data_IF_077547190372
#
_entry.id   IF_077547190372
#
_cell.length_a   1.000
_cell.length_b   1.000
_cell.length_c   1.000
_cell.angle_alpha   90.00
_cell.angle_beta   90.00
_cell.angle_gamma   90.00
#
_symmetry.space_group_name_H-M   'P 1'
#
loop_
_entity.id
_entity.type
_entity.pdbx_description
1 polymer ?
#
# COMPACT_ATOMS: atom_id res chain seq x y z
N UNK A 1 20.58 -2.91 5.15
CA UNK A 1 19.09 -2.11 5.91
C UNK A 1 18.32 -3.15 5.26
N UNK A 2 17.58 -3.71 6.34
CA UNK A 2 16.30 -4.37 5.84
C UNK A 2 14.96 -4.08 5.83
N UNK A 3 15.19 -4.46 4.07
CA UNK A 3 13.84 -3.82 3.70
C UNK A 3 12.71 -4.15 3.73
N UNK A 4 11.73 -3.78 4.92
CA UNK A 4 10.70 -4.45 5.57
C UNK A 4 9.74 -4.51 4.74
N UNK A 5 8.97 -5.02 4.32
CA UNK A 5 7.72 -5.15 3.15
C UNK A 5 6.68 -4.85 4.27
N UNK A 6 5.44 -3.55 4.13
CA UNK A 6 4.19 -3.34 4.81
C UNK A 6 3.44 -4.51 4.49
N UNK A 7 2.71 -5.12 5.20
CA UNK A 7 1.48 -5.98 4.84
C UNK A 7 0.17 -4.84 4.85
N UNK A 8 -0.94 -5.15 3.76
CA UNK A 8 -1.75 -4.67 3.80
C UNK A 8 -2.84 -4.10 5.16
N UNK A 9 -2.45 -4.34 6.10
CA UNK A 9 -3.17 -4.22 7.77
C UNK A 9 -1.92 -2.69 8.25
N UNK A 10 -0.75 -2.58 7.83
CA UNK A 10 0.22 -2.16 7.96
C UNK A 10 -0.25 -0.55 7.01
N UNK A 11 0.02 -1.18 5.97
CA UNK A 11 -0.82 0.01 5.02
C UNK A 11 -1.86 0.61 5.32
N UNK A 12 -3.14 0.04 5.48
CA UNK A 12 -4.46 0.45 6.48
C UNK A 12 -4.28 1.64 7.26
N UNK A 13 -3.46 1.05 8.45
CA UNK A 13 -2.99 1.77 9.53
C UNK A 13 -2.51 2.87 9.23
N UNK A 14 -1.56 2.71 8.40
CA UNK A 14 -0.89 4.18 7.60
C UNK A 14 -1.57 5.04 6.68
N UNK A 15 -2.65 4.65 6.09
CA UNK A 15 -3.27 5.56 5.08
C UNK A 15 -4.92 5.81 6.44
N UNK A 16 -4.82 5.35 7.43
CA UNK A 16 -5.84 5.61 8.53
C UNK A 16 -7.20 5.06 7.58
N UNK A 17 -7.42 3.95 6.49
CA UNK A 17 -8.45 3.12 6.43
C UNK A 17 -8.46 1.92 6.58
N UNK A 18 -9.50 1.14 6.53
CA UNK A 18 -10.06 -0.11 6.78
C UNK A 18 -9.48 -0.84 5.79
N UNK A 19 -8.72 -2.11 6.67
CA UNK A 19 -8.18 -3.35 5.57
C UNK A 19 -9.08 -3.50 4.19
N UNK A 20 -10.69 -3.70 4.52
CA UNK A 20 -10.90 -4.18 3.54
C UNK A 20 -10.92 -3.17 1.88
N UNK A 21 -11.18 -1.58 2.73
CA UNK A 21 -11.21 -0.89 1.42
C UNK A 21 -9.66 -0.95 0.71
N UNK A 22 -8.25 -1.38 1.81
CA UNK A 22 -7.54 -1.95 0.93
C UNK A 22 -7.52 -3.07 -0.27
N UNK A 23 -8.13 -4.11 0.39
CA UNK A 23 -8.42 -5.55 -0.42
C UNK A 23 -9.26 -5.16 -1.73
N UNK A 24 -10.24 -4.00 -1.43
CA UNK A 24 -11.10 -3.65 -2.85
C UNK A 24 -10.51 -2.63 -3.51
N UNK A 25 -10.14 -1.22 -2.64
CA UNK A 25 -9.54 -0.38 -3.66
C UNK A 25 -8.64 -0.23 -4.37
N UNK A 26 -7.07 -1.13 -3.79
CA UNK A 26 -5.82 -0.99 -4.00
C UNK A 26 -5.52 -1.30 -5.89
N UNK A 27 -6.38 -2.03 -6.10
CA UNK A 27 -6.53 -2.20 -8.07
C UNK A 27 -6.83 -1.13 -8.83
N UNK A 28 -8.23 -0.51 -7.87
CA UNK A 28 -8.90 0.47 -8.38
C UNK A 28 -8.19 1.72 -8.27
N UNK A 29 -7.88 2.22 -6.80
CA UNK A 29 -6.53 3.68 -6.92
C UNK A 29 -5.41 3.07 -7.16
N UNK A 30 -5.13 1.69 -7.36
CA UNK A 30 -3.25 1.97 -8.28
C UNK A 30 -2.30 1.95 -7.14
N UNK A 31 -2.88 1.28 -6.19
CA UNK A 31 -1.95 1.31 -4.73
C UNK A 31 -0.83 0.57 -5.14
N UNK A 32 0.69 0.88 -4.99
CA UNK A 32 1.63 -0.27 -5.33
C UNK A 32 1.65 -1.15 -4.21
N UNK A 33 0.88 -2.56 -4.49
CA UNK A 33 1.30 -3.93 -3.44
C UNK A 33 1.62 -4.50 -4.70
N UNK A 34 2.87 -5.60 -4.31
CA UNK A 34 3.06 -6.59 -5.00
C UNK A 34 2.30 -8.26 -4.22
N UNK A 35 1.71 -8.66 -5.08
CA UNK A 35 1.28 -10.23 -4.55
C UNK A 35 2.79 -10.99 -4.22
N UNK A 36 3.20 -11.22 -3.38
CA UNK A 36 3.95 -12.54 -2.35
C UNK A 36 3.15 -13.66 -2.14
N UNK A 37 2.78 -14.63 -3.18
CA UNK A 37 2.33 -15.69 -2.81
C UNK A 37 0.74 -15.23 -2.97
N UNK A 38 0.46 -15.50 -1.26
CA UNK A 38 -0.89 -15.43 -1.16
C UNK A 38 -1.34 -13.67 -0.29
N UNK A 39 -0.25 -13.39 0.03
CA UNK A 39 0.12 -12.08 0.58
C UNK A 39 0.32 -11.00 -0.10
N UNK A 40 -0.29 -9.59 0.15
CA UNK A 40 0.03 -8.34 -0.65
C UNK A 40 1.16 -8.05 0.55
N UNK A 41 1.78 -7.76 -0.24
CA UNK A 41 2.87 -6.66 -0.15
C UNK A 41 3.12 -5.22 -0.32
N UNK A 42 3.55 -4.26 0.24
CA UNK A 42 3.77 -3.01 -0.37
C UNK A 42 5.45 -2.48 0.20
N UNK A 43 6.40 -1.85 -0.78
CA UNK A 43 7.27 -0.75 -0.34
C UNK A 43 6.54 0.27 0.37
N UNK A 44 6.98 0.84 1.64
CA UNK A 44 7.08 1.61 2.11
C UNK A 44 7.47 3.15 1.28
N UNK A 45 8.66 2.92 1.11
CA UNK A 45 9.10 3.92 -0.26
C UNK A 45 8.34 4.22 -1.79
N UNK A 46 7.44 2.97 -1.92
CA UNK A 46 6.59 3.32 -3.22
C UNK A 46 5.03 3.62 -2.94
N UNK A 47 4.83 3.41 -1.25
CA UNK A 47 3.97 4.22 -0.75
C UNK A 47 3.99 5.17 -0.80
N UNK A 48 5.09 5.99 -0.23
CA UNK A 48 5.48 7.53 0.31
C UNK A 48 5.04 7.84 -1.59
N UNK A 49 6.23 7.56 -2.57
CA UNK A 49 6.02 7.88 -4.03
C UNK A 49 4.46 8.16 -4.49
N UNK A 50 3.61 6.94 -4.47
CA UNK A 50 2.34 7.21 -4.35
C UNK A 50 1.24 8.34 -3.84
N UNK A 51 1.61 8.12 -2.79
CA UNK A 51 0.85 9.43 -2.24
C UNK A 51 1.10 10.65 -2.18
N UNK A 52 2.77 11.08 -2.57
CA UNK A 52 3.11 12.16 -3.31
C UNK A 52 2.66 12.61 -4.59
N UNK A 53 2.32 11.47 -5.36
CA UNK A 53 1.81 11.92 -6.62
C UNK A 53 0.25 11.68 -6.42
N UNK A 54 -0.14 11.42 -5.49
CA UNK A 54 -1.93 11.95 -5.11
C UNK A 54 -1.48 13.58 -4.92
N UNK A 55 -0.54 14.07 -3.93
CA UNK A 55 -0.79 15.39 -3.42
C UNK A 55 -0.40 16.43 -4.62
N UNK A 56 0.04 15.92 -5.71
CA UNK A 56 0.57 16.75 -7.14
C UNK A 56 -0.94 16.78 -7.78
N UNK A 57 -2.46 16.54 -7.64
CA UNK A 57 -3.26 16.05 -8.55
C UNK A 57 -4.44 17.22 -8.17
#
# INVERSE_FOLDING_TARGET
MTNKLMDADEVAAYLGKKKNWVYGEWKRQGLPFVKIGQQLRCRPEKLNEWIDSQEAA
#
